data_IF_287000551863
#
_entry.id   IF_287000551863
#
_cell.length_a   1.000
_cell.length_b   1.000
_cell.length_c   1.000
_cell.angle_alpha   90.00
_cell.angle_beta   90.00
_cell.angle_gamma   90.00
#
_symmetry.space_group_name_H-M   'P 1'
#
loop_
_entity.id
_entity.type
_entity.pdbx_description
1 polymer ?
#
# COMPACT_ATOMS: atom_id res chain seq x y z
N UNK A 1 -10.29 -11.36 1.83
CA UNK A 1 -8.60 -10.56 2.07
C UNK A 1 -9.01 -9.01 1.58
N UNK A 2 -8.20 -8.17 2.46
CA UNK A 2 -8.74 -6.93 1.95
C UNK A 2 -6.85 -6.39 1.94
N UNK A 3 -6.83 -5.09 0.70
CA UNK A 3 -5.34 -5.19 0.55
C UNK A 3 -5.44 -3.19 0.60
N UNK A 4 -4.47 -3.17 1.16
CA UNK A 4 -4.82 -1.71 1.31
C UNK A 4 -3.02 -0.91 0.30
N UNK A 5 -3.01 0.61 0.14
CA UNK A 5 -2.12 1.28 -0.11
C UNK A 5 -2.09 2.78 1.04
N UNK A 6 -0.79 2.76 1.21
CA UNK A 6 -0.27 3.74 2.08
C UNK A 6 0.03 4.39 0.84
N UNK A 7 -0.39 5.11 0.55
CA UNK A 7 -0.58 6.81 -0.76
C UNK A 7 -1.48 6.26 -1.72
N UNK A 8 -1.85 7.43 -2.35
CA UNK A 8 -3.06 7.31 -2.85
C UNK A 8 -2.78 8.15 -4.88
N UNK A 9 -1.45 8.14 -4.65
CA UNK A 9 -0.99 8.94 -5.83
C UNK A 9 -1.08 8.14 -7.41
N UNK A 10 -0.11 8.62 -8.22
CA UNK A 10 -0.33 8.12 -9.95
C UNK A 10 -0.44 6.48 -9.78
N UNK A 11 0.71 6.08 -9.32
CA UNK A 11 1.36 4.62 -8.93
C UNK A 11 0.06 4.02 -8.34
N UNK A 12 -0.46 3.85 -7.50
CA UNK A 12 -0.81 3.82 -6.46
C UNK A 12 -2.61 3.65 -7.40
N UNK A 13 -3.10 4.59 -7.80
CA UNK A 13 -4.19 4.74 -8.79
C UNK A 13 -4.35 3.98 -9.84
N UNK A 14 -2.97 3.73 -10.57
CA UNK A 14 -2.91 2.54 -11.43
C UNK A 14 -3.22 1.47 -11.17
N UNK A 15 -2.41 1.40 -9.87
CA UNK A 15 -2.24 -0.25 -9.53
C UNK A 15 -3.63 -0.59 -8.86
N UNK A 16 -4.26 0.35 -8.20
CA UNK A 16 -5.78 -0.30 -7.99
C UNK A 16 -6.50 -0.37 -8.89
N UNK A 17 -6.62 0.65 -10.54
CA UNK A 17 -6.88 0.14 -11.67
C UNK A 17 -7.25 -0.93 -12.02
N UNK A 18 -6.11 -1.26 -12.43
CA UNK A 18 -5.87 -3.07 -12.66
C UNK A 18 -6.49 -3.70 -11.72
N UNK A 19 -6.06 -3.97 -10.55
CA UNK A 19 -6.80 -4.76 -9.85
C UNK A 19 -8.34 -4.93 -9.62
N UNK A 20 -9.02 -3.87 -9.54
CA UNK A 20 -10.49 -3.73 -9.96
C UNK A 20 -10.87 -4.33 -11.01
N UNK A 21 -10.40 -3.72 -12.13
CA UNK A 21 -11.15 -4.16 -13.14
C UNK A 21 -11.07 -5.68 -14.07
N UNK A 22 -9.85 -6.17 -13.49
CA UNK A 22 -9.52 -7.71 -13.59
C UNK A 22 -9.84 -8.70 -12.27
N UNK A 23 -10.93 -8.15 -11.50
CA UNK A 23 -11.76 -8.77 -10.51
C UNK A 23 -10.29 -9.24 -9.57
N UNK A 24 -9.20 -8.88 -9.40
CA UNK A 24 -8.25 -9.49 -8.40
C UNK A 24 -8.53 -9.21 -6.68
N UNK A 25 -9.27 -7.93 -6.57
CA UNK A 25 -10.07 -7.70 -5.51
C UNK A 25 -11.08 -6.75 -5.97
N UNK A 26 -12.30 -6.90 -4.86
CA UNK A 26 -13.53 -5.96 -5.27
C UNK A 26 -13.47 -4.48 -4.60
N UNK A 27 -13.71 -4.02 -4.92
CA UNK A 27 -13.56 -2.19 -4.66
C UNK A 27 -13.92 -2.28 -3.25
N UNK A 28 -15.07 -2.84 -2.32
CA UNK A 28 -15.14 -2.88 -1.14
C UNK A 28 -13.93 -3.09 -0.27
N UNK A 29 -13.36 -4.06 -0.84
CA UNK A 29 -11.60 -4.90 -0.26
C UNK A 29 -10.97 -3.98 -0.25
N UNK A 30 -10.80 -2.75 -0.75
CA UNK A 30 -9.45 -1.93 -1.18
C UNK A 30 -9.64 -0.80 -0.11
N UNK A 31 -8.48 -0.32 0.39
CA UNK A 31 -8.14 0.86 0.72
C UNK A 31 -7.07 1.42 0.87
N UNK A 32 -7.20 2.90 0.92
CA UNK A 32 -6.14 3.80 0.62
C UNK A 32 -5.95 5.18 1.63
N UNK A 33 -4.77 5.16 1.77
CA UNK A 33 -4.69 7.01 2.55
C UNK A 33 -3.38 7.67 1.83
N UNK A 34 -4.43 8.79 1.99
CA UNK A 34 -3.19 10.03 1.36
C UNK A 34 -3.56 11.41 2.25
N UNK A 35 -2.21 11.85 3.04
CA UNK A 35 -2.63 13.25 3.41
C UNK A 35 -3.32 14.06 2.58
N UNK A 36 -3.09 14.42 1.29
CA UNK A 36 -3.72 14.93 0.05
C UNK A 36 -5.03 14.50 0.02
N UNK A 37 -6.21 15.44 -0.06
CA UNK A 37 -7.37 15.25 0.06
C UNK A 37 -7.72 15.06 -1.41
N UNK A 38 -7.12 15.83 -2.92
CA UNK A 38 -7.44 15.36 -3.93
C UNK A 38 -6.93 13.74 -4.24
N UNK A 39 -5.88 13.58 -3.79
CA UNK A 39 -5.32 12.23 -3.87
C UNK A 39 -6.50 11.24 -3.57
N UNK A 40 -6.97 11.11 -2.34
CA UNK A 40 -8.20 10.17 -1.62
C UNK A 40 -9.49 10.50 -2.76
N UNK A 41 -9.76 11.60 -2.63
CA UNK A 41 -11.10 12.02 -3.53
C UNK A 41 -10.81 11.06 -4.99
N UNK A 42 -10.00 11.32 -5.58
CA UNK A 42 -9.65 11.07 -6.93
C UNK A 42 -9.94 9.64 -7.17
N UNK A 43 -9.16 8.57 -6.14
CA UNK A 43 -9.79 7.29 -5.93
C UNK A 43 -11.16 6.72 -5.40
N UNK A 44 -11.42 7.42 -4.71
CA UNK A 44 -12.42 7.27 -4.23
C UNK A 44 -13.54 7.02 -4.92
N UNK A 45 -13.64 8.19 -6.01
CA UNK A 45 -14.51 8.82 -7.15
C UNK A 45 -14.31 7.56 -7.96
N UNK A 46 -13.24 6.93 -8.74
CA UNK A 46 -12.83 6.73 -9.79
C UNK A 46 -12.98 4.85 -9.61
N UNK A 47 -12.73 4.81 -8.65
CA UNK A 47 -12.73 3.22 -7.96
C UNK A 47 -13.78 2.82 -6.81
N UNK A 48 -14.24 3.46 -5.80
CA UNK A 48 -15.20 3.11 -4.88
C UNK A 48 -14.34 2.68 -3.80
N UNK A 49 -13.14 2.78 -3.41
CA UNK A 49 -12.60 1.88 -2.38
C UNK A 49 -12.65 2.92 -1.16
N UNK A 50 -12.41 2.10 0.16
CA UNK A 50 -12.49 3.61 0.96
C UNK A 50 -11.19 3.99 1.26
N UNK A 51 -11.01 5.02 1.76
CA UNK A 51 -10.16 5.84 1.61
C UNK A 51 -10.04 6.64 3.10
N UNK A 52 -8.90 7.20 4.33
CA UNK A 52 -8.32 7.67 5.15
C UNK A 52 -7.24 8.60 4.73
N UNK A 53 -7.35 9.98 5.52
CA UNK A 53 -6.02 10.30 5.90
C UNK A 53 -4.53 9.93 6.83
N UNK A 54 -5.43 9.17 7.40
CA UNK A 54 -4.38 8.09 8.53
C UNK A 54 -3.88 6.84 8.15
N UNK A 55 -3.06 6.76 7.85
CA UNK A 55 -2.03 5.23 7.60
C UNK A 55 -2.20 4.47 8.70
N UNK A 56 -2.88 4.57 10.03
CA UNK A 56 -2.70 3.48 11.01
C UNK A 56 -4.39 2.91 10.33
N UNK A 57 -5.50 3.65 10.39
CA UNK A 57 -6.60 3.16 9.30
C UNK A 57 -6.46 2.22 8.71
N UNK A 58 -5.33 2.52 7.52
CA UNK A 58 -5.17 1.16 6.46
C UNK A 58 -4.55 0.37 6.75
N UNK A 59 -3.56 0.11 7.60
CA UNK A 59 -2.97 -0.82 8.37
C UNK A 59 -4.26 -2.12 9.12
N UNK A 60 -5.06 -1.16 10.16
CA UNK A 60 -5.64 -1.87 11.26
C UNK A 60 -6.67 -2.75 10.15
N UNK A 61 -6.87 -2.05 8.97
CA UNK A 61 -7.96 -2.86 8.00
C UNK A 61 -7.65 -4.31 7.43
N UNK A 62 -6.67 -4.15 7.04
CA UNK A 62 -6.19 -4.91 5.67
C UNK A 62 -5.02 -5.60 6.12
N UNK A 63 -5.08 -7.13 5.04
CA UNK A 63 -4.18 -8.37 5.33
C UNK A 63 -3.12 -7.71 4.40
N UNK A 64 -2.84 -7.21 3.52
CA UNK A 64 -1.85 -7.37 2.33
C UNK A 64 -1.83 -5.65 1.93
N UNK A 65 -0.45 -5.29 2.75
CA UNK A 65 0.10 -3.56 2.63
C UNK A 65 0.96 -3.02 1.46
N UNK A 66 0.51 -2.42 0.76
CA UNK A 66 0.96 -1.63 -0.48
C UNK A 66 2.04 -0.48 0.14
N UNK A 67 3.03 -0.33 0.45
CA UNK A 67 3.85 1.21 0.43
C UNK A 67 3.93 1.87 -0.58
N UNK A 68 3.22 2.92 -0.92
CA UNK A 68 2.90 3.40 -2.55
C UNK A 68 3.47 4.70 -2.19
N UNK A 69 4.21 5.26 -0.97
CA UNK A 69 4.81 7.07 -0.68
C UNK A 69 5.84 6.59 -1.50
N UNK A 70 6.62 7.98 -2.13
CA UNK A 70 7.71 8.61 -2.62
C UNK A 70 8.80 7.98 -1.59
N UNK A 71 9.82 7.91 -1.75
CA UNK A 71 11.07 6.92 -1.05
C UNK A 71 11.66 7.74 0.19
N UNK A 72 11.43 9.06 0.07
CA UNK A 72 11.73 10.13 0.88
C UNK A 72 10.95 9.74 2.57
N UNK A 73 9.60 9.23 2.36
CA UNK A 73 8.46 9.52 3.14
C UNK A 73 8.83 8.19 3.64
N UNK A 74 9.51 7.03 3.44
CA UNK A 74 9.42 5.59 4.01
C UNK A 74 10.08 5.69 5.40
N UNK A 75 10.37 6.15 5.75
CA UNK A 75 11.07 6.43 7.21
C UNK A 75 10.02 6.95 7.85
N UNK A 76 9.55 8.01 7.98
CA UNK A 76 8.42 8.36 8.17
C UNK A 76 6.96 8.11 8.62
N UNK A 77 6.82 7.23 7.52
CA UNK A 77 5.52 6.16 7.45
C UNK A 77 6.14 5.01 8.38
N UNK A 78 7.02 4.65 8.02
CA UNK A 78 7.23 3.25 8.94
C UNK A 78 7.10 3.23 10.46
N UNK A 79 8.32 4.44 10.48
CA UNK A 79 8.11 4.83 12.53
C UNK A 79 6.31 4.86 12.59
N UNK A 80 5.52 5.83 12.05
CA UNK A 80 4.07 5.57 12.38
C UNK A 80 3.43 4.13 12.39
N UNK A 81 3.72 3.69 11.59
CA UNK A 81 2.78 2.30 11.44
C UNK A 81 3.17 0.96 12.15
N UNK A 82 4.83 1.08 12.36
CA UNK A 82 5.33 -0.04 13.03
C UNK A 82 4.81 -1.03 13.75
N UNK A 83 4.45 -0.15 14.83
CA UNK A 83 3.70 -0.67 15.78
C UNK A 83 2.41 -1.61 15.82
N UNK A 84 1.28 -1.50 14.50
CA UNK A 84 0.25 -1.47 14.83
C UNK A 84 0.41 -2.57 12.99
N UNK A 85 1.35 -3.06 12.37
CA UNK A 85 1.75 -4.08 11.82
C UNK A 85 1.66 -5.20 12.72
N UNK A 86 0.92 -6.38 12.12
CA UNK A 86 0.73 -8.31 12.48
C UNK A 86 1.38 -8.80 12.10
N UNK A 87 1.93 -9.85 12.47
CA UNK A 87 2.97 -10.86 12.11
C UNK A 87 2.28 -11.77 10.88
N UNK A 88 0.86 -11.82 11.10
CA UNK A 88 0.22 -12.07 9.55
C UNK A 88 -0.15 -11.35 8.32
N UNK A 89 0.25 -9.94 8.59
CA UNK A 89 0.13 -9.03 7.33
C UNK A 89 1.65 -9.33 6.49
N UNK A 90 1.28 -8.86 4.89
CA UNK A 90 2.27 -9.24 3.90
C UNK A 90 2.51 -7.22 3.54
N UNK A 91 3.71 -7.15 3.72
CA UNK A 91 4.00 -6.16 3.28
C UNK A 91 5.02 -6.15 1.90
N UNK A 92 4.04 -5.19 1.48
CA UNK A 92 4.79 -4.42 -0.55
C UNK A 92 5.43 -3.49 -0.37
N UNK A 93 6.75 -3.65 -0.93
CA UNK A 93 7.20 -2.08 -1.10
C UNK A 93 7.54 -2.12 -2.74
N UNK A 94 7.73 -0.39 -3.32
CA UNK A 94 8.36 -0.68 -4.52
C UNK A 94 9.04 0.60 -4.66
N UNK A 95 9.42 1.18 -3.33
CA UNK A 95 10.60 1.93 -3.55
C UNK A 95 12.13 1.54 -4.28
N UNK A 96 12.37 2.12 -5.15
CA UNK A 96 13.88 2.05 -5.19
C UNK A 96 14.91 2.18 -4.48
N UNK A 97 16.09 1.40 -4.06
CA UNK A 97 17.12 1.76 -3.23
C UNK A 97 16.36 1.62 -1.58
N UNK A 98 15.65 1.24 -1.46
CA UNK A 98 15.39 0.65 -0.52
C UNK A 98 15.78 -0.74 -0.11
N UNK A 99 16.59 -1.30 0.58
CA UNK A 99 16.65 -3.05 0.96
C UNK A 99 15.66 -3.15 2.01
N UNK A 100 15.85 -4.73 1.81
CA UNK A 100 14.88 -5.39 2.53
C UNK A 100 15.96 -5.32 3.97
N UNK A 101 17.19 -5.07 3.84
CA UNK A 101 17.93 -5.35 5.67
C UNK A 101 17.48 -3.82 6.03
N UNK A 102 17.43 -3.01 5.21
CA UNK A 102 16.80 -1.78 5.61
C UNK A 102 15.40 -1.67 6.13
N UNK A 103 14.61 -2.21 5.26
CA UNK A 103 13.45 -2.11 5.78
C UNK A 103 12.90 -2.70 6.93
N UNK A 104 13.25 -3.95 7.40
CA UNK A 104 13.44 -4.92 8.54
C UNK A 104 13.82 -4.21 9.74
N UNK A 105 15.04 -3.55 9.16
CA UNK A 105 15.45 -2.15 10.65
C UNK A 105 14.83 -1.87 10.45
N UNK A 106 13.86 -0.62 9.98
CA UNK A 106 13.03 0.39 10.69
C UNK A 106 11.99 0.11 11.05
N UNK A 107 11.11 -1.41 10.70
CA UNK A 107 10.24 -2.15 11.45
C UNK A 107 10.27 -2.35 12.29
N UNK A 108 11.85 -3.02 12.84
CA UNK A 108 12.33 -3.30 14.28
C UNK A 108 11.62 -4.56 14.59
N UNK A 109 11.11 -5.71 13.83
CA UNK A 109 10.38 -6.61 13.97
C UNK A 109 10.45 -7.93 12.89
N UNK A 110 10.13 -8.74 13.17
CA UNK A 110 9.94 -9.90 12.09
C UNK A 110 9.00 -9.11 11.39
N UNK A 111 8.99 -9.28 10.05
CA UNK A 111 7.75 -8.82 9.11
C UNK A 111 7.54 -9.08 7.90
N UNK A 112 6.81 -9.98 7.25
CA UNK A 112 7.15 -10.52 6.04
C UNK A 112 6.72 -9.15 5.05
N UNK A 113 7.70 -9.21 4.19
CA UNK A 113 7.93 -7.89 3.04
C UNK A 113 8.43 -8.69 1.64
N UNK A 114 7.58 -8.38 0.83
CA UNK A 114 7.86 -8.60 -0.86
C UNK A 114 8.72 -7.02 -1.52
N UNK A 115 9.74 -7.00 -1.73
CA UNK A 115 10.20 -5.84 -2.57
C UNK A 115 10.36 -6.47 -3.90
N UNK A 116 9.79 -4.97 -4.85
CA UNK A 116 9.81 -5.59 -5.89
C UNK A 116 10.32 -3.60 -6.56
N UNK A 117 11.40 -3.89 -7.60
CA UNK A 117 12.27 -2.27 -8.12
C UNK A 117 10.86 -2.04 -8.71
N UNK A 118 9.93 -2.59 -9.53
CA UNK A 118 9.26 -2.11 -10.38
C UNK A 118 7.78 -3.07 -10.37
N UNK A 119 6.65 -2.58 -10.11
CA UNK A 119 5.58 -3.66 -10.40
C UNK A 119 4.96 -2.98 -12.06
N UNK A 120 4.79 -4.27 -12.82
CA UNK A 120 4.26 -4.17 -14.21
C UNK A 120 2.68 -4.89 -13.93
N UNK A 121 1.93 -3.36 -14.35
CA UNK A 121 0.69 -4.06 -13.48
C UNK A 121 0.01 -5.36 -14.82
N UNK A 122 0.50 -5.48 -16.14
CA UNK A 122 0.09 -6.74 -16.81
C UNK A 122 0.20 -8.12 -16.10
N UNK A 123 1.70 -8.42 -15.01
CA UNK A 123 2.13 -9.33 -14.12
C UNK A 123 0.41 -9.18 -13.13
N UNK A 124 0.31 -8.19 -12.04
CA UNK A 124 -0.66 -8.49 -11.74
C UNK A 124 -2.32 -8.69 -12.28
N UNK A 125 -2.08 -8.36 -13.11
CA UNK A 125 -3.47 -8.86 -14.26
C UNK A 125 -3.71 -9.86 -14.28
N UNK A 126 -2.71 -10.56 -14.87
CA UNK A 126 -2.42 -12.07 -14.88
C UNK A 126 -2.06 -13.28 -14.06
N UNK A 127 -1.91 -12.33 -12.67
CA UNK A 127 -2.11 -13.80 -11.55
C UNK A 127 -3.36 -14.07 -11.08
#
# INVERSE_FOLDING_TARGET
MKLGFIGCGNMAGAMMGGIIKNNIFKSEDVYGSDVFEPSRERVKNMYGIHVSDNNVDVVDAVDVLVLAVKPQYYESVITQIKDHIRADQLIITIAPGKTLSWLSEKFGKDVKIVRTMQIHLHLLVRA
#
